data_IF_469741018969
#
_entry.id   IF_469741018969
#
_cell.length_a   1.000
_cell.length_b   1.000
_cell.length_c   1.000
_cell.angle_alpha   90.00
_cell.angle_beta   90.00
_cell.angle_gamma   90.00
#
_symmetry.space_group_name_H-M   'P 1'
#
loop_
_entity.id
_entity.type
_entity.pdbx_description
1 polymer ?
#
# COMPACT_ATOMS: atom_id res chain seq x y z
N UNK A 1 -19.41 10.30 -8.70
CA UNK A 1 -18.79 9.56 -7.19
C UNK A 1 -17.04 10.80 -6.79
N UNK A 2 -16.66 10.08 -5.32
CA UNK A 2 -16.21 10.87 -5.15
C UNK A 2 -15.16 9.94 -4.35
N UNK A 3 -13.65 10.08 -4.56
CA UNK A 3 -12.98 9.19 -4.23
C UNK A 3 -11.42 9.92 -3.55
N UNK A 4 -11.14 10.22 -1.98
CA UNK A 4 -10.08 10.24 -1.56
C UNK A 4 -9.13 9.36 -1.52
N UNK A 5 -7.75 9.67 -2.13
CA UNK A 5 -6.90 9.02 -2.08
C UNK A 5 -5.69 9.08 -1.24
N UNK A 6 -4.99 8.72 -0.16
CA UNK A 6 -3.72 9.19 0.44
C UNK A 6 -2.41 8.68 -0.57
N UNK A 7 -1.38 8.92 -0.40
CA UNK A 7 -0.08 8.60 -0.77
C UNK A 7 -0.20 8.88 -2.69
N UNK A 8 -0.51 10.15 -2.83
CA UNK A 8 -1.27 10.30 -4.38
C UNK A 8 0.09 10.74 -5.18
N UNK A 9 1.29 11.13 -4.61
CA UNK A 9 2.02 12.49 -5.43
C UNK A 9 2.95 11.17 -6.41
N UNK A 10 3.04 9.79 -5.99
CA UNK A 10 3.78 9.20 -6.55
C UNK A 10 3.22 7.72 -7.02
N UNK A 11 3.77 7.16 -7.70
CA UNK A 11 3.92 5.33 -7.68
C UNK A 11 2.37 5.21 -7.92
N UNK A 12 1.79 3.98 -7.45
CA UNK A 12 0.28 3.06 -7.74
C UNK A 12 -0.55 4.12 -7.16
N UNK A 13 -0.50 5.16 -6.24
CA UNK A 13 -1.29 6.22 -5.61
C UNK A 13 -1.57 7.25 -6.96
N UNK A 14 -0.48 7.54 -7.18
CA UNK A 14 -0.43 8.61 -8.89
C UNK A 14 -1.06 8.35 -10.09
N UNK A 15 -1.22 7.03 -10.15
CA UNK A 15 -1.77 6.49 -11.55
C UNK A 15 -2.98 5.69 -10.94
N UNK A 16 -3.30 5.34 -9.73
CA UNK A 16 -5.03 5.02 -8.95
C UNK A 16 -5.60 6.39 -9.20
N UNK A 17 -4.98 7.51 -8.64
CA UNK A 17 -5.69 8.91 -8.82
C UNK A 17 -6.23 9.21 -10.45
N UNK A 18 -5.57 9.14 -11.09
CA UNK A 18 -4.98 9.40 -12.37
C UNK A 18 -6.61 8.87 -13.53
N UNK A 19 -6.46 7.63 -13.35
CA UNK A 19 -7.46 6.31 -14.12
C UNK A 19 -8.39 6.61 -13.03
N UNK A 20 -9.07 7.38 -12.11
CA UNK A 20 -9.99 7.25 -10.96
C UNK A 20 -10.69 9.27 -11.78
N UNK A 21 -10.21 9.81 -12.33
CA UNK A 21 -10.29 10.72 -12.94
C UNK A 21 -10.64 11.13 -14.55
N UNK A 22 -10.10 10.12 -14.70
CA UNK A 22 -10.00 9.52 -16.31
C UNK A 22 -11.67 8.73 -16.70
N UNK A 23 -12.11 7.73 -15.04
CA UNK A 23 -12.92 7.34 -15.25
C UNK A 23 -14.45 8.42 -14.67
N UNK A 24 -14.07 9.34 -14.73
CA UNK A 24 -14.81 10.26 -14.11
C UNK A 24 -15.02 10.83 -12.66
N UNK A 25 -14.51 10.36 -12.11
CA UNK A 25 -14.37 10.09 -10.27
C UNK A 25 -13.89 11.89 -10.18
N UNK A 26 -14.32 12.53 -9.43
CA UNK A 26 -13.98 13.65 -8.42
C UNK A 26 -12.79 13.02 -7.63
N UNK A 27 -11.65 13.40 -7.77
CA UNK A 27 -10.69 12.57 -6.86
C UNK A 27 -10.05 13.48 -5.86
N UNK A 28 -10.30 13.44 -4.46
CA UNK A 28 -9.47 14.01 -3.26
C UNK A 28 -7.71 13.52 -3.01
N UNK A 29 -6.85 14.36 -3.89
CA UNK A 29 -5.95 13.64 -3.55
C UNK A 29 -4.45 14.37 -2.02
N UNK A 30 -4.43 12.89 -1.28
CA UNK A 30 -3.93 13.45 -0.40
C UNK A 30 -2.34 13.16 -0.64
N UNK A 31 -1.24 13.54 -0.46
CA UNK A 31 0.35 13.55 0.08
C UNK A 31 0.86 15.22 0.75
N UNK A 32 2.17 14.65 1.23
CA UNK A 32 3.03 15.48 1.88
C UNK A 32 3.48 17.24 1.25
N UNK A 33 3.85 16.58 -0.41
CA UNK A 33 4.02 17.19 -1.16
C UNK A 33 2.90 18.22 -1.98
N UNK A 34 2.26 17.96 -1.18
CA UNK A 34 0.86 18.95 -2.51
C UNK A 34 0.58 19.90 -1.27
N UNK A 35 0.24 21.43 -2.33
CA UNK A 35 0.35 22.65 -1.89
C UNK A 35 -1.45 23.22 -1.44
N UNK A 36 -2.32 22.54 -2.32
CA UNK A 36 -3.53 23.00 -2.63
C UNK A 36 -4.41 23.32 -3.67
N UNK A 37 -3.30 22.37 -5.19
CA UNK A 37 -4.03 23.04 -6.09
C UNK A 37 -5.17 21.62 -6.77
N UNK A 38 -6.15 22.68 -7.75
CA UNK A 38 -6.88 21.55 -8.26
C UNK A 38 -6.75 21.71 -9.59
N UNK A 39 -6.75 20.83 -10.54
CA UNK A 39 -6.44 20.21 -11.50
C UNK A 39 -7.40 19.20 -11.84
N UNK A 40 -8.42 19.94 -13.17
CA UNK A 40 -9.30 18.80 -13.96
C UNK A 40 -10.53 18.32 -12.46
N UNK A 41 -10.59 17.15 -12.66
CA UNK A 41 -11.36 16.12 -12.00
C UNK A 41 -10.29 15.92 -10.35
N UNK A 42 -9.17 16.22 -10.31
CA UNK A 42 -8.39 16.02 -9.19
C UNK A 42 -8.39 17.24 -8.48
N UNK A 43 -8.28 17.19 -7.04
CA UNK A 43 -7.47 18.11 -6.31
C UNK A 43 -6.68 17.88 -5.21
N UNK A 44 -5.74 18.22 -5.01
CA UNK A 44 -4.37 17.95 -4.65
C UNK A 44 -4.38 18.79 -3.13
N UNK A 45 -4.03 17.68 -1.83
CA UNK A 45 -3.66 18.27 -0.71
C UNK A 45 -3.13 18.23 0.42
N UNK A 46 -2.40 18.60 0.85
CA UNK A 46 -1.51 18.60 2.19
C UNK A 46 -2.34 17.25 2.63
N UNK A 47 -0.94 16.24 3.07
CA UNK A 47 -1.52 14.90 4.33
C UNK A 47 -0.04 14.24 4.58
N UNK A 48 0.35 14.60 5.71
CA UNK A 48 1.15 13.88 6.49
C UNK A 48 -0.27 12.40 7.31
N UNK A 49 0.08 11.37 6.69
CA UNK A 49 -0.80 10.66 7.56
C UNK A 49 -0.22 10.16 8.98
N UNK A 50 0.78 10.12 8.95
CA UNK A 50 1.56 10.04 10.58
C UNK A 50 1.29 11.52 11.45
N UNK A 51 0.41 12.22 11.17
CA UNK A 51 0.11 13.36 11.96
C UNK A 51 -1.49 13.80 12.21
N UNK A 52 -2.14 13.94 13.34
CA UNK A 52 -3.53 13.74 14.05
C UNK A 52 -4.16 15.05 12.84
N UNK A 53 -3.35 16.23 13.46
CA UNK A 53 -3.62 17.18 12.74
C UNK A 53 -3.92 17.66 10.76
N UNK A 54 -3.11 16.79 10.62
CA UNK A 54 -2.76 16.97 9.23
C UNK A 54 -3.96 16.15 8.35
N UNK A 55 -4.12 15.15 8.80
CA UNK A 55 -5.61 14.28 8.73
C UNK A 55 -6.66 14.86 9.47
N UNK A 56 -6.80 15.77 10.00
CA UNK A 56 -7.85 16.59 10.73
C UNK A 56 -7.84 17.64 9.61
N UNK A 57 -7.10 18.21 9.23
CA UNK A 57 -6.82 19.60 8.06
C UNK A 57 -7.25 18.71 6.65
N UNK A 58 -6.87 18.24 6.40
CA UNK A 58 -7.47 17.14 5.38
C UNK A 58 -8.63 16.98 5.19
N UNK A 59 -9.12 16.22 6.01
CA UNK A 59 -10.49 15.83 6.16
C UNK A 59 -11.69 16.98 5.99
N UNK A 60 -11.15 18.06 6.78
CA UNK A 60 -12.68 19.01 6.42
C UNK A 60 -12.38 19.89 5.02
N UNK A 61 -11.55 20.17 4.87
CA UNK A 61 -11.04 20.24 3.21
C UNK A 61 -11.62 19.18 1.78
N UNK A 62 -11.84 18.03 2.12
CA UNK A 62 -12.01 17.06 1.68
C UNK A 62 -13.83 16.80 1.56
N UNK A 63 -13.91 17.34 2.91
CA UNK A 63 -15.63 17.34 3.16
C UNK A 63 -16.32 18.80 2.53
N UNK A 64 -15.45 19.50 2.03
CA UNK A 64 -15.97 20.67 1.38
C UNK A 64 -16.59 20.41 -0.13
N UNK A 65 -16.01 19.44 -0.32
CA UNK A 65 -16.12 18.52 -1.97
C UNK A 65 -17.24 18.08 -1.78
N UNK A 66 -17.19 17.08 -0.73
CA UNK A 66 -18.38 15.90 -0.95
C UNK A 66 -17.46 14.79 0.14
N UNK A 67 -19.05 14.09 0.84
CA UNK A 67 -18.23 12.80 1.76
C UNK A 67 -17.58 11.43 0.85
N UNK A 68 -17.06 10.98 1.19
CA UNK A 68 -16.32 10.03 -0.13
C UNK A 68 -17.13 9.00 -0.65
N UNK A 69 -17.26 8.28 -1.63
CA UNK A 69 -18.09 6.74 -2.16
C UNK A 69 -16.65 5.99 -2.27
N UNK A 70 -15.57 6.28 -1.90
CA UNK A 70 -14.49 5.35 -2.03
C UNK A 70 -13.61 6.12 -1.29
N UNK A 71 -12.69 5.42 -0.22
CA UNK A 71 -11.20 5.66 0.34
C UNK A 71 -10.10 4.98 -0.41
N UNK A 72 -9.44 5.06 -0.90
CA UNK A 72 -8.16 4.60 -1.32
C UNK A 72 -6.23 4.66 -0.59
N UNK A 73 -5.70 3.86 0.23
CA UNK A 73 -5.29 4.07 1.01
C UNK A 73 -3.69 3.63 0.64
N UNK A 74 -2.78 4.57 -0.16
CA UNK A 74 -1.61 4.23 -0.93
C UNK A 74 -0.24 4.60 -0.71
N UNK A 75 -0.37 5.31 0.44
CA UNK A 75 0.50 5.99 1.08
C UNK A 75 1.06 4.95 2.28
N UNK A 76 2.77 4.58 1.69
CA UNK A 76 3.73 3.71 2.46
C UNK A 76 4.84 4.19 2.35
N UNK A 77 5.81 3.72 3.09
CA UNK A 77 7.48 3.60 2.97
C UNK A 77 8.00 2.34 3.14
N UNK A 78 8.86 2.05 2.30
CA UNK A 78 9.99 0.55 2.68
C UNK A 78 11.19 1.05 3.00
N UNK A 79 11.65 -0.01 4.37
CA UNK A 79 12.64 0.09 4.63
C UNK A 79 13.21 -1.12 4.43
N UNK A 80 14.53 -1.12 4.32
CA UNK A 80 15.43 -2.06 4.10
C UNK A 80 16.84 -2.50 4.94
N UNK A 81 16.50 -3.88 5.69
CA UNK A 81 17.85 -4.02 6.29
C UNK A 81 17.84 -5.12 6.89
N UNK A 82 18.25 -5.78 7.54
CA UNK A 82 18.31 -7.19 8.57
C UNK A 82 17.18 -6.94 9.31
N UNK A 83 17.11 -8.45 9.83
CA UNK A 83 15.84 -8.37 11.59
C UNK A 83 16.89 -7.73 12.71
N UNK A 84 18.11 -8.04 12.19
CA UNK A 84 19.41 -7.59 13.54
C UNK A 84 19.18 -6.56 13.31
N UNK A 85 19.60 -5.97 12.22
CA UNK A 85 20.50 -4.42 12.40
C UNK A 85 19.40 -3.36 11.99
N UNK A 86 18.50 -3.66 11.21
CA UNK A 86 17.18 -2.28 11.45
C UNK A 86 16.65 -1.74 12.56
N UNK A 87 16.57 -0.94 12.76
CA UNK A 87 16.73 -0.22 14.02
C UNK A 87 15.04 0.16 14.50
N UNK A 88 14.75 -0.23 16.43
CA UNK A 88 13.33 0.37 16.47
C UNK A 88 12.69 1.50 15.79
N UNK A 89 13.68 2.42 15.77
CA UNK A 89 12.82 3.67 14.96
C UNK A 89 12.50 3.20 13.63
N UNK A 90 13.30 2.46 12.77
CA UNK A 90 12.79 2.56 11.70
C UNK A 90 11.35 1.29 11.14
N UNK A 91 11.30 0.42 11.87
CA UNK A 91 10.06 -0.47 12.28
C UNK A 91 8.64 0.99 12.75
N UNK A 92 8.99 1.52 13.94
CA UNK A 92 8.43 2.36 13.88
C UNK A 92 7.66 3.49 12.79
N UNK A 93 8.39 4.13 12.08
CA UNK A 93 8.31 4.94 10.93
C UNK A 93 7.40 4.13 9.87
N UNK A 94 7.98 2.98 9.55
CA UNK A 94 7.13 2.22 8.53
C UNK A 94 5.62 1.87 8.98
N UNK A 95 5.32 1.10 10.69
CA UNK A 95 4.11 1.20 10.98
C UNK A 95 3.47 2.03 11.02
N UNK A 96 3.98 3.25 11.80
CA UNK A 96 3.72 4.60 11.92
C UNK A 96 2.73 5.15 10.40
N UNK A 97 3.74 4.57 9.25
CA UNK A 97 3.15 5.63 7.59
C UNK A 97 2.37 4.67 7.18
N UNK A 98 2.53 3.27 6.86
CA UNK A 98 1.79 2.37 6.48
C UNK A 98 0.74 1.24 7.19
N UNK A 99 0.72 1.72 8.27
CA UNK A 99 -0.51 1.15 9.21
C UNK A 99 -1.68 1.92 9.83
N UNK A 100 -0.69 2.96 10.88
CA UNK A 100 -1.60 3.43 12.02
C UNK A 100 -2.05 4.33 10.59
N UNK A 101 -1.16 5.40 10.32
CA UNK A 101 -1.52 6.33 9.47
C UNK A 101 -3.11 6.15 8.53
N UNK A 102 -2.75 4.60 7.90
CA UNK A 102 -4.27 4.28 7.76
C UNK A 102 -5.42 4.76 8.06
N UNK A 103 -5.15 3.70 9.78
CA UNK A 103 -6.42 3.71 10.72
C UNK A 103 -6.28 5.14 10.81
N UNK A 104 -5.76 5.67 10.98
CA UNK A 104 -6.20 7.45 11.51
C UNK A 104 -6.61 7.93 10.63
N UNK A 105 -6.56 7.74 9.35
CA UNK A 105 -7.64 8.19 7.59
C UNK A 105 -8.67 7.48 8.05
N UNK A 106 -9.05 6.25 8.22
CA UNK A 106 -10.02 5.25 8.29
C UNK A 106 -10.97 5.83 9.83
N UNK A 107 -10.60 6.28 11.00
CA UNK A 107 -11.16 6.80 11.77
C UNK A 107 -12.04 8.50 11.82
N UNK A 108 -11.66 8.63 10.49
CA UNK A 108 -11.98 10.09 9.68
C UNK A 108 -13.38 9.70 8.75
N UNK A 109 -13.33 8.57 7.72
CA UNK A 109 -13.73 8.49 6.72
C UNK A 109 -14.93 7.61 6.84
N UNK A 110 -14.67 6.56 7.82
CA UNK A 110 -15.78 5.50 8.61
C UNK A 110 -17.24 6.36 8.68
N UNK A 111 -17.17 6.91 9.58
CA UNK A 111 -18.56 7.79 10.26
C UNK A 111 -19.03 8.45 9.17
N UNK A 112 -18.41 9.51 7.93
CA UNK A 112 -18.90 9.85 6.74
C UNK A 112 -19.57 8.85 5.74
N UNK A 113 -18.49 7.72 5.85
CA UNK A 113 -19.27 6.91 4.88
C UNK A 113 -20.26 6.20 5.70
N UNK A 114 -20.80 5.40 6.79
CA UNK A 114 -21.63 4.83 7.49
C UNK A 114 -23.25 6.59 7.62
N UNK A 115 -22.59 7.70 7.86
CA UNK A 115 -23.58 8.74 7.72
C UNK A 115 -24.28 8.71 6.36
N UNK A 116 -23.43 8.08 5.05
CA UNK A 116 -24.30 8.40 3.83
C UNK A 116 -24.73 7.23 3.37
N UNK A 117 -24.62 6.43 4.44
CA UNK A 117 -24.85 4.84 4.06
C UNK A 117 -24.53 3.73 3.35
N UNK A 118 -23.21 4.06 3.30
CA UNK A 118 -22.43 2.87 2.25
C UNK A 118 -20.66 3.57 2.03
N UNK A 119 -19.89 3.09 1.28
CA UNK A 119 -19.13 3.57 0.85
C UNK A 119 -17.95 2.31 0.60
N UNK A 120 -16.83 2.42 0.06
CA UNK A 120 -16.19 1.74 -0.95
C UNK A 120 -14.07 1.94 0.15
N UNK A 121 -13.92 1.11 0.66
CA UNK A 121 -12.68 0.96 1.26
C UNK A 121 -11.34 0.14 0.58
N UNK A 122 -10.76 0.77 -0.31
CA UNK A 122 -9.30 -0.15 -0.79
C UNK A 122 -7.83 0.20 0.02
N UNK A 123 -7.59 -0.59 0.55
CA UNK A 123 -6.20 -0.78 1.77
C UNK A 123 -5.10 -1.43 0.16
N UNK A 124 -4.15 -0.84 0.26
CA UNK A 124 -3.18 -1.32 -0.41
C UNK A 124 -1.88 -2.18 0.66
N UNK A 125 -2.07 -3.46 0.30
CA UNK A 125 -1.59 -4.58 0.67
C UNK A 125 -0.05 -4.32 0.10
N UNK A 126 0.72 -5.74 0.38
CA UNK A 126 0.99 -6.15 -1.26
C UNK A 126 1.39 -7.86 -1.09
N UNK A 127 2.03 -8.51 -1.69
CA UNK A 127 2.57 -9.83 -1.67
C UNK A 127 3.52 -10.22 -0.83
N UNK A 128 3.76 -9.01 -0.25
CA UNK A 128 4.89 -9.10 1.12
C UNK A 128 3.85 -9.38 2.38
N UNK A 129 2.54 -8.85 2.57
CA UNK A 129 1.05 -8.89 3.26
C UNK A 129 0.84 -10.41 2.93
N UNK A 130 1.52 -11.49 2.52
CA UNK A 130 1.16 -12.75 2.57
C UNK A 130 2.37 -13.64 2.94
N UNK A 131 3.54 -12.95 2.50
CA UNK A 131 4.85 -13.91 2.88
C UNK A 131 5.78 -13.27 2.83
N UNK A 132 6.87 -13.51 3.79
CA UNK A 132 8.06 -12.63 3.78
C UNK A 132 8.97 -12.68 2.92
N UNK A 133 9.94 -11.46 2.95
CA UNK A 133 11.05 -11.51 1.82
C UNK A 133 12.53 -11.62 3.01
N UNK A 134 13.41 -11.36 2.83
CA UNK A 134 15.00 -11.35 3.11
C UNK A 134 15.05 -9.55 3.12
N UNK A 135 15.24 -9.17 4.01
CA UNK A 135 15.55 -7.61 3.99
C UNK A 135 14.87 -6.40 3.90
N UNK A 136 13.54 -6.99 4.71
CA UNK A 136 12.23 -6.01 4.30
C UNK A 136 11.27 -6.53 5.35
N UNK A 137 11.61 -6.77 6.52
CA UNK A 137 11.12 -7.38 7.89
C UNK A 137 10.31 -6.39 8.38
N UNK A 138 10.26 -4.69 8.32
CA UNK A 138 9.91 -4.07 8.87
C UNK A 138 8.27 -3.62 7.91
N UNK A 139 8.56 -3.69 6.59
CA UNK A 139 7.60 -3.51 5.27
C UNK A 139 6.80 -4.72 5.55
N UNK A 140 7.38 -6.00 5.74
CA UNK A 140 6.31 -7.24 5.47
C UNK A 140 5.74 -7.71 6.60
N UNK A 141 6.29 -6.53 8.02
CA UNK A 141 5.18 -6.95 9.14
C UNK A 141 3.95 -5.60 9.31
N UNK A 142 4.40 -4.56 8.21
CA UNK A 142 3.33 -3.36 8.43
C UNK A 142 2.47 -3.99 7.48
N UNK A 143 2.69 -4.67 6.35
CA UNK A 143 1.84 -5.36 4.97
C UNK A 143 0.42 -6.42 6.10
N UNK A 144 1.19 -7.66 6.55
CA UNK A 144 0.70 -8.27 7.50
C UNK A 144 -0.15 -7.41 8.23
N UNK A 145 -0.13 -6.63 8.90
CA UNK A 145 -0.91 -5.62 9.92
C UNK A 145 -2.13 -5.05 9.27
N UNK A 146 -1.92 -4.89 8.14
CA UNK A 146 -2.99 -4.38 7.35
C UNK A 146 -3.61 -5.65 6.55
N UNK A 147 -3.62 -6.49 6.81
CA UNK A 147 -4.36 -7.57 6.12
C UNK A 147 -5.11 -8.26 6.92
N UNK A 148 -4.63 -8.30 8.54
CA UNK A 148 -5.94 -8.57 9.48
C UNK A 148 -6.04 -7.60 9.60
N UNK A 149 -5.71 -6.43 9.92
CA UNK A 149 -7.04 -5.15 10.22
C UNK A 149 -8.33 -5.07 9.33
N UNK A 150 -7.70 -5.35 7.60
CA UNK A 150 -8.55 -5.15 7.08
C UNK A 150 -9.91 -6.68 6.75
N UNK A 151 -9.19 -7.60 7.36
CA UNK A 151 -10.53 -8.98 7.75
C UNK A 151 -11.62 -8.65 8.89
N UNK A 152 -10.95 -8.18 9.86
CA UNK A 152 -11.68 -7.05 11.61
C UNK A 152 -12.54 -6.23 10.85
N UNK A 153 -12.23 -5.26 9.77
CA UNK A 153 -12.85 -4.11 9.57
C UNK A 153 -14.04 -4.75 8.74
N UNK A 154 -13.65 -5.10 7.54
CA UNK A 154 -14.93 -5.44 6.39
C UNK A 154 -16.13 -6.58 7.58
N UNK A 155 -16.09 -7.01 8.45
CA UNK A 155 -17.16 -7.63 9.27
C UNK A 155 -17.88 -6.49 10.45
N UNK A 156 -17.06 -5.81 10.93
CA UNK A 156 -17.96 -4.40 11.09
C UNK A 156 -18.39 -3.28 10.77
N UNK A 157 -17.82 -3.25 9.20
CA UNK A 157 -18.39 -2.42 8.16
C UNK A 157 -19.75 -2.78 7.76
N UNK A 158 -19.54 -4.18 7.34
CA UNK A 158 -21.17 -4.95 6.64
C UNK A 158 -22.29 -3.91 6.98
N UNK A 159 -22.57 -4.25 7.81
CA UNK A 159 -23.68 -3.98 8.57
C UNK A 159 -23.82 -2.45 8.27
N UNK A 160 -23.32 -1.39 7.77
CA UNK A 160 -23.48 -0.08 7.09
C UNK A 160 -23.46 -0.01 5.91
N UNK A 161 -23.14 -0.58 4.88
CA UNK A 161 -22.76 -1.12 3.78
C UNK A 161 -21.93 -0.62 2.70
N UNK A 162 -20.40 -0.70 4.03
CA UNK A 162 -19.23 0.01 3.36
C UNK A 162 -18.68 -1.15 3.69
N UNK A 163 -17.87 -1.74 2.17
CA UNK A 163 -17.26 -2.78 1.45
C UNK A 163 -15.31 -2.33 1.68
N UNK A 164 -15.06 -3.64 1.73
CA UNK A 164 -13.51 -3.30 2.18
C UNK A 164 -12.96 -4.27 1.08
N UNK A 165 -11.63 -3.46 0.59
CA UNK A 165 -10.88 -4.73 -0.44
C UNK A 165 -10.02 -4.33 -0.30
N UNK A 166 -8.93 -5.50 -0.58
CA UNK A 166 -7.38 -5.78 -0.55
C UNK A 166 -6.92 -5.61 -1.70
N UNK A 167 -5.72 -4.61 -2.28
CA UNK A 167 -4.95 -5.13 -3.59
C UNK A 167 -3.91 -5.15 -2.95
N UNK A 168 -3.33 -6.44 -3.49
CA UNK A 168 -1.88 -6.91 -3.00
C UNK A 168 -1.13 -6.79 -4.23
N UNK A 169 -0.47 -6.07 -4.51
CA UNK A 169 0.50 -5.50 -5.74
C UNK A 169 1.93 -6.59 -5.55
N UNK A 170 2.26 -6.93 -6.81
CA UNK A 170 3.63 -7.32 -6.78
C UNK A 170 4.61 -6.39 -7.33
N UNK A 171 5.56 -6.84 -7.88
CA UNK A 171 6.36 -5.24 -8.52
C UNK A 171 6.22 -4.95 -9.59
N UNK A 172 6.28 -3.75 -9.49
CA UNK A 172 5.46 -2.51 -10.93
C UNK A 172 6.79 -1.79 -10.85
N UNK A 173 6.79 -1.29 -12.02
CA UNK A 173 7.70 -0.40 -12.81
C UNK A 173 8.10 1.21 -12.48
N UNK A 174 8.52 1.77 -11.60
CA UNK A 174 8.67 2.77 -10.35
C UNK A 174 8.11 2.87 -9.46
N UNK A 175 7.62 1.76 -8.91
CA UNK A 175 6.15 1.84 -7.92
C UNK A 175 6.59 2.61 -6.38
N UNK A 176 8.12 1.65 -6.10
CA UNK A 176 8.38 2.09 -4.84
C UNK A 176 9.76 2.95 -4.75
N UNK A 177 10.43 3.29 -5.41
CA UNK A 177 11.81 4.32 -5.74
C UNK A 177 12.00 5.07 -5.04
N UNK A 178 10.87 6.02 -4.77
CA UNK A 178 10.70 7.41 -4.39
C UNK A 178 10.18 7.10 -2.39
N UNK A 179 9.74 6.09 -1.64
CA UNK A 179 9.52 5.81 -0.58
C UNK A 179 10.31 4.50 -0.34
N UNK A 180 11.36 4.29 -0.57
CA UNK A 180 12.49 3.13 0.04
C UNK A 180 13.32 4.09 0.76
N UNK A 181 13.92 3.27 2.08
CA UNK A 181 14.59 3.64 3.21
C UNK A 181 15.32 2.80 3.55
N UNK A 182 16.68 2.92 2.90
CA UNK A 182 17.85 1.79 3.90
C UNK A 182 18.18 1.93 4.86
N UNK A 183 18.13 1.39 6.05
CA UNK A 183 18.19 1.42 7.37
C UNK A 183 19.78 2.02 7.67
N UNK A 184 19.85 3.08 8.61
CA UNK A 184 21.38 3.22 8.75
C UNK A 184 22.71 2.71 8.86
N UNK A 185 22.33 1.20 9.88
CA UNK A 185 22.78 0.25 10.26
C UNK A 185 23.66 -0.50 9.10
N UNK A 186 22.78 -0.64 8.09
CA UNK A 186 22.95 -1.74 6.82
C UNK A 186 24.59 -0.94 5.84
N UNK A 187 25.49 -1.29 6.60
CA UNK A 187 26.57 -0.93 6.18
C UNK A 187 27.61 -2.30 5.63
N UNK A 188 28.91 -1.62 4.68
CA UNK A 188 29.89 -2.68 4.57
C UNK A 188 30.30 -3.19 5.55
N UNK A 189 30.28 -2.45 6.64
CA UNK A 189 31.18 -3.59 7.76
C UNK A 189 30.04 -4.79 8.21
N UNK A 190 28.52 -4.68 8.11
CA UNK A 190 27.79 -5.52 8.49
C UNK A 190 27.64 -6.61 7.85
N UNK A 191 27.91 -7.76 8.65
CA UNK A 191 28.25 -9.80 8.23
C UNK A 191 27.10 -9.76 7.56
N UNK A 192 26.02 -8.93 7.01
CA UNK A 192 24.71 -9.05 6.70
C UNK A 192 24.85 -8.43 4.88
N UNK A 193 26.18 -7.70 5.11
CA UNK A 193 25.94 -6.80 3.33
C UNK A 193 26.11 -7.25 2.06
N UNK A 194 26.89 -8.62 1.96
CA UNK A 194 26.60 -9.27 0.90
C UNK A 194 25.46 -9.83 0.59
N UNK A 195 24.77 -10.15 1.41
CA UNK A 195 23.36 -11.27 0.75
C UNK A 195 22.50 -10.28 1.09
N UNK A 196 22.60 -9.07 1.65
CA UNK A 196 21.79 -7.48 1.34
C UNK A 196 21.75 -6.70 0.15
N UNK A 197 23.32 -6.98 -0.21
CA UNK A 197 23.06 -6.42 -1.91
C UNK A 197 22.77 -7.24 -2.88
N UNK A 198 22.89 -8.47 -2.73
CA UNK A 198 21.61 -9.58 -3.41
C UNK A 198 20.67 -9.53 -3.87
N UNK A 199 19.98 -9.24 -2.46
CA UNK A 199 18.79 -9.40 -2.14
C UNK A 199 17.69 -8.14 -2.79
N UNK A 200 18.62 -6.83 -2.74
CA UNK A 200 18.25 -5.28 -3.15
C UNK A 200 17.88 -5.13 -4.54
N UNK A 201 19.40 -5.87 -5.14
CA UNK A 201 19.31 -5.73 -7.05
C UNK A 201 18.58 -6.86 -7.38
N UNK A 202 17.87 -7.91 -6.89
CA UNK A 202 17.47 -9.00 -7.12
C UNK A 202 15.70 -7.97 -7.21
N UNK A 203 15.63 -7.27 -6.28
CA UNK A 203 14.27 -6.41 -5.93
C UNK A 203 14.20 -5.61 -6.94
N UNK A 204 15.58 -4.67 -7.13
CA UNK A 204 15.77 -3.79 -8.26
C UNK A 204 15.32 -3.85 -9.17
N UNK A 205 16.03 -5.46 -9.67
CA UNK A 205 15.86 -6.04 -11.05
C UNK A 205 14.30 -6.55 -11.28
N UNK A 206 13.48 -6.67 -10.40
CA UNK A 206 11.79 -7.49 -10.60
C UNK A 206 11.32 -6.19 -10.69
N UNK A 207 11.22 -4.98 -10.00
CA UNK A 207 10.37 -3.78 -10.55
C UNK A 207 11.34 -3.17 -11.43
N UNK A 208 12.00 -3.01 -12.47
CA UNK A 208 12.25 -2.91 -14.09
C UNK A 208 11.80 -3.66 -14.32
N UNK A 209 11.82 -4.72 -14.43
CA UNK A 209 10.73 -5.65 -15.40
C UNK A 209 9.43 -5.64 -15.17
N UNK A 210 8.81 -5.10 -13.72
CA UNK A 210 7.74 -5.26 -13.20
C UNK A 210 6.52 -5.02 -14.39
N UNK A 211 4.85 -5.36 -13.82
CA UNK A 211 3.83 -4.61 -14.30
C UNK A 211 3.72 -3.29 -14.79
N UNK A 212 2.91 -2.96 -15.59
CA UNK A 212 2.84 -1.60 -15.67
C UNK A 212 1.46 -0.85 -14.83
N UNK A 213 2.72 0.33 -13.79
CA UNK A 213 1.22 0.48 -12.85
C UNK A 213 0.13 1.42 -13.30
N UNK A 214 0.11 1.34 -14.18
CA UNK A 214 -1.21 2.36 -15.07
C UNK A 214 -2.22 1.48 -15.16
N UNK A 215 -1.67 0.14 -15.47
CA UNK A 215 -2.86 -1.13 -15.87
C UNK A 215 -3.36 -1.25 -14.15
N UNK A 216 -2.58 -1.35 -13.06
CA UNK A 216 -3.16 -1.64 -11.99
C UNK A 216 -4.06 -0.40 -11.75
N UNK A 217 -3.64 0.49 -11.86
CA UNK A 217 -4.84 1.99 -11.77
C UNK A 217 -6.18 2.11 -12.28
N UNK A 218 -5.68 1.71 -13.39
CA UNK A 218 -7.16 1.32 -14.18
C UNK A 218 -8.12 -0.11 -13.84
N UNK A 219 -7.41 -1.10 -13.10
CA UNK A 219 -8.18 -1.89 -12.03
C UNK A 219 -8.64 -1.93 -11.09
N UNK A 220 -8.07 -1.00 -10.69
CA UNK A 220 -8.73 -0.32 -9.36
C UNK A 220 -10.06 0.62 -9.72
N UNK A 221 -9.62 1.36 -10.31
CA UNK A 221 -11.01 2.06 -11.12
C UNK A 221 -12.26 1.17 -11.31
N UNK A 222 -11.87 0.56 -12.88
CA UNK A 222 -12.73 -0.35 -12.80
C UNK A 222 -13.79 -1.31 -12.13
N UNK A 223 -12.94 -1.91 -10.90
CA UNK A 223 -13.36 -2.54 -9.47
C UNK A 223 -14.45 -1.40 -8.72
N UNK A 224 -13.76 -0.39 -8.79
CA UNK A 224 -14.81 1.06 -7.82
C UNK A 224 -16.20 0.83 -8.51
N UNK A 225 -16.36 0.55 -9.77
CA UNK A 225 -17.20 0.78 -10.56
C UNK A 225 -18.41 -0.38 -10.49
N UNK A 226 -18.33 -1.53 -9.39
CA UNK A 226 -19.00 -3.29 -9.24
C UNK A 226 -19.50 -2.92 -8.38
N UNK A 227 -20.89 -3.63 -8.29
CA UNK A 227 -21.67 -3.60 -6.93
C UNK A 227 -21.02 -3.78 -6.05
N UNK A 228 -20.55 -5.21 -6.33
CA UNK A 228 -19.46 -5.68 -5.16
C UNK A 228 -18.35 -5.95 -5.35
N UNK A 229 -17.54 -5.70 -4.19
CA UNK A 229 -15.86 -6.04 -4.34
C UNK A 229 -15.81 -7.20 -3.95
N UNK A 230 -14.41 -7.65 -5.00
CA UNK A 230 -13.81 -8.64 -4.12
C UNK A 230 -13.16 -8.28 -3.30
N UNK A 231 -13.15 -9.21 -1.60
CA UNK A 231 -12.41 -8.85 -0.59
C UNK A 231 -10.89 -9.11 -1.20
N UNK A 232 -10.13 -9.56 -2.08
CA UNK A 232 -8.72 -9.73 -2.53
C UNK A 232 -8.47 -9.42 -3.91
N UNK A 233 -7.97 -8.73 -4.29
CA UNK A 233 -7.15 -8.46 -5.00
C UNK A 233 -5.55 -8.85 -5.46
N UNK A 234 -4.88 -9.54 -6.38
CA UNK A 234 -3.94 -9.51 -6.31
C UNK A 234 -3.39 -8.96 -7.77
N UNK A 235 -2.22 -8.08 -8.49
CA UNK A 235 -1.89 -7.90 -9.14
C UNK A 235 -0.72 -7.85 -9.09
N UNK A 236 0.02 -8.31 -10.56
CA UNK A 236 1.47 -8.43 -10.69
C UNK A 236 1.28 -9.67 -11.68
N UNK A 237 2.86 -10.13 -12.03
CA UNK A 237 3.23 -10.92 -12.83
C UNK A 237 3.03 -12.51 -12.72
N UNK A 238 2.89 -13.56 -13.40
CA UNK A 238 2.37 -14.65 -13.22
C UNK A 238 2.86 -15.15 -11.81
N UNK A 239 4.09 -15.89 -11.97
CA UNK A 239 5.06 -15.81 -10.76
C UNK A 239 5.24 -15.43 -9.77
N UNK A 240 4.85 -13.68 -9.36
CA UNK A 240 4.50 -13.36 -8.15
C UNK A 240 3.23 -14.16 -7.53
N UNK A 241 2.03 -13.99 -8.70
CA UNK A 241 0.79 -14.42 -8.13
C UNK A 241 1.02 -15.79 -7.74
N UNK A 242 1.72 -17.12 -7.95
CA UNK A 242 2.01 -18.01 -7.21
C UNK A 242 2.83 -18.17 -6.59
N UNK A 243 3.51 -17.77 -6.06
CA UNK A 243 3.96 -17.56 -4.73
C UNK A 243 4.04 -17.48 -3.32
N UNK A 244 2.19 -16.34 -3.26
CA UNK A 244 1.53 -16.52 -2.08
C UNK A 244 0.41 -17.92 -1.91
N UNK A 245 0.44 -18.63 -3.47
CA UNK A 245 -0.73 -19.73 -3.16
C UNK A 245 0.33 -21.08 -2.97
N UNK A 246 1.36 -20.81 -3.12
CA UNK A 246 2.58 -21.97 -2.57
C UNK A 246 3.08 -21.84 -1.19
N UNK A 247 2.83 -20.67 -0.59
CA UNK A 247 3.30 -20.32 0.87
C UNK A 247 1.97 -21.01 1.98
N UNK A 248 0.82 -21.11 1.02
CA UNK A 248 -0.39 -21.79 2.17
C UNK A 248 0.00 -23.05 1.93
N UNK A 249 0.42 -23.24 0.85
CA UNK A 249 0.40 -25.09 0.68
C UNK A 249 1.89 -25.79 1.41
N UNK A 250 2.76 -24.84 0.69
CA UNK A 250 4.23 -25.60 1.31
C UNK A 250 4.15 -25.80 2.74
N UNK A 251 5.50 -26.86 3.34
CA UNK A 251 5.86 -26.50 4.74
C UNK A 251 6.75 -25.19 4.72
N UNK A 252 6.60 -24.40 5.99
CA UNK A 252 7.25 -23.44 5.74
C UNK A 252 8.84 -23.50 6.07
N UNK A 253 9.33 -24.62 6.10
CA UNK A 253 11.06 -24.51 5.74
C UNK A 253 11.30 -24.72 4.33
N UNK A 254 10.62 -25.37 3.74
CA UNK A 254 10.30 -25.28 2.19
C UNK A 254 10.26 -23.89 1.31
N UNK A 255 9.18 -23.31 1.65
CA UNK A 255 9.26 -22.45 0.92
C UNK A 255 10.35 -20.88 1.35
N UNK A 256 10.33 -20.91 2.65
CA UNK A 256 11.75 -20.20 3.41
C UNK A 256 12.79 -20.55 2.10
N UNK A 257 13.11 -21.27 1.69
CA UNK A 257 14.28 -22.05 1.12
C UNK A 257 14.32 -21.26 -0.51
N UNK A 258 12.75 -21.68 -0.87
CA UNK A 258 12.62 -21.53 -2.22
C UNK A 258 13.22 -19.50 -2.01
N UNK A 259 11.81 -18.84 -1.47
CA UNK A 259 12.18 -18.05 -1.12
C UNK A 259 13.83 -16.88 -0.99
N UNK A 260 14.25 -17.55 0.03
CA UNK A 260 15.81 -17.63 -0.10
C UNK A 260 16.71 -17.84 -1.62
N UNK A 261 16.35 -19.02 -1.94
CA UNK A 261 17.39 -18.57 -3.25
C UNK A 261 16.73 -17.95 -4.62
N UNK A 262 15.58 -17.69 -4.67
CA UNK A 262 15.16 -16.86 -5.60
C UNK A 262 15.85 -15.32 -5.20
N UNK A 263 15.82 -14.91 -4.07
CA UNK A 263 16.74 -13.70 -3.23
C UNK A 263 17.70 -13.13 -3.25
N UNK A 264 18.62 -14.37 -3.17
CA UNK A 264 19.91 -14.30 -2.61
C UNK A 264 20.82 -15.22 -3.75
N UNK A 265 19.88 -15.84 -4.70
CA UNK A 265 20.69 -17.24 -5.08
C UNK A 265 21.31 -18.30 -4.56
N UNK A 266 20.66 -19.55 -4.88
CA UNK A 266 22.06 -20.65 -4.08
C UNK A 266 23.20 -20.63 -3.86
N UNK A 267 23.53 -21.47 -3.02
CA UNK A 267 25.12 -21.57 -3.08
C UNK A 267 24.47 -23.35 -3.09
#
# INVERSE_FOLDING_TARGET
>A
MIAYITGASSGLGAYTAQALADAGWTVVAGARSFTGETDGRVTRLPLDVTRDDSVRDFMERAKQIGAPDAVIHCAAVLCFGSCEETTLADYARVMETNFLGMVRVNQQVLPLMREKGGGKVVLFSSINGLMGLPFQSAYTASKHAIEGYAECLAQEVTPFGIQVMLIEPGDHRGGSSRCRLTSAAMTDASPYWADFRKGTEAIRRDEENGSDPAKLGRCVAELLTREKLPFRKKIGSPAQMLAPALHKVLPGRAMNRILRQYTLGGK
#
